data_IF_437649350583
#
_entry.id   IF_437649350583
#
_cell.length_a   1.000
_cell.length_b   1.000
_cell.length_c   1.000
_cell.angle_alpha   90.00
_cell.angle_beta   90.00
_cell.angle_gamma   90.00
#
_symmetry.space_group_name_H-M   'P 1'
#
loop_
_entity.id
_entity.type
_entity.pdbx_description
1 polymer ?
#
# COMPACT_ATOMS: atom_id res chain seq x y z
N UNK A 1 -33.28 83.62 11.07
CA UNK A 1 -34.63 82.29 10.46
C UNK A 1 -33.92 81.08 9.80
N UNK A 2 -34.00 79.98 10.62
CA UNK A 2 -34.23 78.79 10.60
C UNK A 2 -33.44 78.19 9.25
N UNK A 3 -32.61 76.86 9.18
CA UNK A 3 -32.74 75.71 10.13
C UNK A 3 -31.80 74.70 9.61
N UNK A 4 -31.31 73.73 10.23
CA UNK A 4 -31.11 72.58 10.39
C UNK A 4 -30.06 71.66 9.78
N UNK A 5 -29.02 71.27 9.99
CA UNK A 5 -29.42 69.96 10.71
C UNK A 5 -29.11 68.47 9.78
N UNK A 6 -27.86 68.30 9.28
CA UNK A 6 -27.67 66.73 10.12
C UNK A 6 -26.75 66.37 9.44
N UNK A 7 -26.22 65.91 10.78
CA UNK A 7 -25.13 64.90 11.04
C UNK A 7 -25.35 63.66 10.85
N UNK A 8 -24.47 62.65 10.38
CA UNK A 8 -24.04 61.21 10.09
C UNK A 8 -23.20 60.39 9.97
N UNK A 9 -22.75 60.62 10.99
CA UNK A 9 -21.78 59.31 11.52
C UNK A 9 -22.15 58.04 10.70
N UNK A 10 -21.74 57.06 10.00
CA UNK A 10 -21.32 55.92 9.47
C UNK A 10 -19.99 55.15 9.90
N UNK A 11 -19.96 54.70 11.34
CA UNK A 11 -19.60 53.66 11.85
C UNK A 11 -19.67 52.45 11.27
N UNK A 12 -18.73 52.22 9.93
CA UNK A 12 -18.80 50.49 10.04
C UNK A 12 -17.73 50.03 9.75
N UNK A 13 -17.25 49.44 11.23
CA UNK A 13 -16.47 48.70 11.46
C UNK A 13 -16.39 47.25 10.76
N UNK A 14 -16.33 47.14 10.19
CA UNK A 14 -16.86 45.36 9.57
C UNK A 14 -15.58 44.91 10.05
N UNK A 15 -16.07 43.88 10.83
CA UNK A 15 -15.55 42.69 11.55
C UNK A 15 -15.27 41.87 10.80
N UNK A 16 -14.04 41.78 10.12
CA UNK A 16 -13.39 40.84 9.10
C UNK A 16 -13.21 39.42 10.36
N UNK A 17 -13.93 38.51 10.59
CA UNK A 17 -14.03 37.39 11.10
C UNK A 17 -12.53 36.53 10.65
N UNK A 18 -11.50 35.97 11.34
CA UNK A 18 -10.56 35.39 11.00
C UNK A 18 -11.02 34.16 10.08
N UNK A 19 -10.66 33.78 8.83
CA UNK A 19 -11.36 32.83 8.23
C UNK A 19 -10.12 31.25 9.09
N UNK A 20 -11.03 30.88 9.36
CA UNK A 20 -10.36 29.22 10.10
C UNK A 20 -9.03 29.06 8.88
N UNK A 21 -7.43 29.00 10.02
CA UNK A 21 -6.67 28.68 9.54
C UNK A 21 -6.73 27.33 8.97
N UNK A 22 -6.21 27.50 7.46
CA UNK A 22 -6.38 25.70 7.02
C UNK A 22 -4.75 25.10 7.45
N UNK A 23 -5.51 24.54 7.96
CA UNK A 23 -3.91 23.37 8.87
C UNK A 23 -3.49 22.71 7.23
N UNK A 24 -2.21 23.17 6.72
CA UNK A 24 -1.82 23.26 6.01
C UNK A 24 -1.03 21.45 6.62
N UNK A 25 -1.99 20.42 6.15
CA UNK A 25 -1.51 19.00 6.41
C UNK A 25 -0.26 18.70 5.78
N UNK A 26 1.00 18.22 6.54
CA UNK A 26 2.25 18.06 5.74
C UNK A 26 1.65 17.53 4.76
N UNK A 27 2.50 17.87 3.50
CA UNK A 27 2.46 17.51 2.23
C UNK A 27 3.53 15.78 2.16
N UNK A 28 2.57 14.91 2.88
CA UNK A 28 3.22 13.51 2.43
C UNK A 28 3.35 13.41 1.04
N UNK A 29 5.01 12.73 0.66
CA UNK A 29 5.97 12.45 -0.29
C UNK A 29 5.63 10.75 -0.69
N UNK A 30 5.61 10.32 -1.39
CA UNK A 30 5.40 9.18 -1.85
C UNK A 30 6.29 8.98 -2.95
N UNK A 31 7.96 8.14 -2.83
CA UNK A 31 8.64 7.90 -4.08
C UNK A 31 8.11 6.78 -4.33
N UNK A 32 7.87 6.24 -5.46
CA UNK A 32 7.53 5.49 -6.40
C UNK A 32 7.34 5.03 -7.63
N UNK A 33 7.67 4.02 -7.99
CA UNK A 33 7.82 3.03 -9.22
C UNK A 33 6.29 2.72 -10.19
N UNK A 34 6.17 2.82 -11.27
CA UNK A 34 5.27 2.48 -12.08
C UNK A 34 4.86 0.17 -11.47
N UNK A 35 3.92 -0.02 -11.02
CA UNK A 35 3.31 -1.57 -11.41
C UNK A 35 4.35 -1.88 -9.99
N UNK A 36 4.96 -1.40 -9.07
CA UNK A 36 5.77 -2.08 -7.65
C UNK A 36 4.69 -2.05 -6.96
N UNK A 37 4.58 -3.95 -6.59
CA UNK A 37 3.51 -4.31 -5.67
C UNK A 37 3.63 -3.81 -3.95
N UNK A 38 5.16 -3.36 -4.01
CA UNK A 38 5.40 -3.06 -2.67
C UNK A 38 4.82 -1.43 -2.42
N UNK A 39 5.09 -0.95 -3.11
CA UNK A 39 4.50 0.63 -3.38
C UNK A 39 2.91 0.49 -3.16
N UNK A 40 2.05 -0.53 -3.99
CA UNK A 40 0.64 -0.99 -4.19
C UNK A 40 0.20 -0.99 -2.45
N UNK A 41 0.83 -1.28 -1.78
CA UNK A 41 0.96 -1.54 -0.41
C UNK A 41 0.50 -0.39 0.27
N UNK A 42 1.00 0.59 0.09
CA UNK A 42 1.43 1.71 0.62
C UNK A 42 0.38 2.59 0.39
N UNK A 43 -0.13 2.57 -1.09
CA UNK A 43 -0.76 3.21 -1.45
C UNK A 43 -2.54 2.73 -1.21
N UNK A 44 -2.87 1.94 -1.24
CA UNK A 44 -3.88 1.04 -0.22
C UNK A 44 -4.20 1.91 1.10
N UNK A 45 -3.01 1.42 2.22
CA UNK A 45 -2.86 2.39 3.51
C UNK A 45 -3.47 3.59 3.15
N UNK A 46 -2.78 4.30 2.36
CA UNK A 46 -2.55 5.82 2.45
C UNK A 46 -4.20 6.68 2.09
N UNK A 47 -4.59 5.50 1.29
CA UNK A 47 -5.76 6.04 0.96
C UNK A 47 -7.22 5.43 1.96
N UNK A 48 -7.26 4.33 2.33
CA UNK A 48 -7.87 4.05 3.91
C UNK A 48 -7.84 4.67 4.98
N UNK A 49 -6.42 5.63 5.15
CA UNK A 49 -6.66 6.58 6.26
C UNK A 49 -7.17 7.64 5.76
N UNK A 50 -7.25 8.14 4.56
CA UNK A 50 -7.70 9.38 3.57
C UNK A 50 -6.69 10.30 3.53
N UNK A 51 -5.35 9.51 3.53
CA UNK A 51 -4.09 10.54 3.14
C UNK A 51 -3.75 11.06 1.68
N UNK A 52 -4.26 12.36 1.83
CA UNK A 52 -3.53 12.39 0.10
C UNK A 52 -2.16 12.80 -0.04
N UNK A 53 -1.00 12.31 -0.43
CA UNK A 53 0.08 12.46 -1.16
C UNK A 53 0.69 13.19 -2.46
N UNK A 54 1.49 13.93 -2.01
CA UNK A 54 2.63 14.23 -3.28
C UNK A 54 3.15 12.98 -4.18
N UNK A 55 2.57 12.25 -5.34
CA UNK A 55 3.87 11.28 -5.88
C UNK A 55 4.93 11.72 -6.65
N UNK A 56 6.01 11.43 -6.30
CA UNK A 56 7.15 11.23 -6.94
C UNK A 56 7.87 10.25 -7.21
N UNK A 57 7.35 9.90 -8.89
CA UNK A 57 7.84 8.68 -9.93
C UNK A 57 9.33 8.87 -10.03
N UNK A 58 9.67 7.64 -10.08
CA UNK A 58 10.80 7.39 -10.30
C UNK A 58 11.21 6.54 -11.20
N UNK A 59 12.17 6.75 -12.60
CA UNK A 59 12.17 5.79 -13.66
C UNK A 59 12.99 4.97 -13.20
N UNK A 60 13.12 3.69 -13.86
CA UNK A 60 13.66 2.22 -13.38
C UNK A 60 15.15 2.51 -13.89
N UNK A 61 15.56 2.98 -14.85
CA UNK A 61 16.94 3.62 -14.80
C UNK A 61 18.12 4.88 -14.12
N UNK A 62 17.07 5.76 -13.32
CA UNK A 62 17.44 6.32 -12.05
C UNK A 62 16.98 6.50 -11.26
N UNK A 63 17.50 5.97 -10.21
CA UNK A 63 17.13 6.01 -8.69
C UNK A 63 18.17 7.10 -8.02
N UNK A 64 18.53 8.03 -8.77
CA UNK A 64 19.16 8.92 -7.58
C UNK A 64 18.23 9.92 -7.08
N UNK A 65 17.16 10.31 -7.27
CA UNK A 65 16.11 11.33 -6.43
C UNK A 65 15.79 10.08 -5.62
N UNK A 66 15.81 8.67 -5.34
CA UNK A 66 15.29 8.07 -3.98
C UNK A 66 16.38 7.86 -2.85
N UNK A 67 17.78 7.69 -3.44
CA UNK A 67 18.92 7.45 -2.76
C UNK A 67 19.20 9.03 -2.58
N UNK A 68 19.20 10.16 -2.79
CA UNK A 68 19.46 11.01 -2.46
C UNK A 68 18.42 11.43 -1.01
N UNK A 69 17.32 10.68 -0.64
CA UNK A 69 15.99 11.31 0.24
C UNK A 69 16.28 10.18 1.26
N UNK A 70 16.52 8.71 1.11
CA UNK A 70 16.61 7.02 1.68
C UNK A 70 17.95 6.94 1.88
N UNK A 71 19.28 7.16 1.09
CA UNK A 71 20.17 6.48 1.03
C UNK A 71 20.13 5.14 0.61
N UNK A 72 19.02 4.65 -0.10
CA UNK A 72 18.82 3.18 -1.17
C UNK A 72 17.83 3.75 -1.95
N UNK A 73 18.42 2.62 -3.18
CA UNK A 73 17.57 2.70 -4.44
C UNK A 73 15.83 2.26 -4.56
N UNK A 74 15.61 1.56 -3.35
CA UNK A 74 14.09 0.86 -3.44
C UNK A 74 13.53 2.20 -3.44
N UNK A 75 11.50 1.44 -3.76
CA UNK A 75 10.73 2.36 -3.66
C UNK A 75 9.55 1.16 -3.09
N UNK A 76 9.07 2.00 -2.08
CA UNK A 76 8.48 2.68 -1.61
C UNK A 76 9.16 3.53 -0.53
N UNK A 77 9.26 4.83 -0.56
CA UNK A 77 9.94 5.92 0.37
C UNK A 77 8.48 6.89 0.75
N UNK A 78 8.52 6.81 1.88
CA UNK A 78 6.95 7.66 2.56
C UNK A 78 7.74 9.09 3.11
N UNK A 79 8.17 10.37 2.85
CA UNK A 79 8.27 11.19 3.45
C UNK A 79 7.58 12.30 4.30
N UNK A 80 7.36 12.82 5.31
CA UNK A 80 6.93 13.36 6.16
C UNK A 80 7.34 14.78 6.56
N UNK A 81 7.85 15.69 6.26
CA UNK A 81 8.10 16.78 6.73
C UNK A 81 10.03 16.23 6.18
N UNK A 82 10.56 16.27 8.03
CA UNK A 82 11.83 15.86 8.53
C UNK A 82 11.83 14.43 8.02
N UNK A 83 10.91 13.63 7.97
CA UNK A 83 11.11 12.14 8.66
C UNK A 83 10.76 11.50 7.12
N UNK A 84 11.27 10.68 6.74
CA UNK A 84 11.98 10.10 5.94
C UNK A 84 11.60 8.03 5.99
N UNK A 85 10.60 7.44 5.80
CA UNK A 85 10.70 6.19 6.36
C UNK A 85 10.80 5.13 4.39
N UNK A 86 11.51 4.80 4.36
CA UNK A 86 11.89 3.41 3.58
C UNK A 86 11.37 2.21 3.98
N UNK A 87 10.89 1.34 3.13
CA UNK A 87 10.25 0.27 3.27
C UNK A 87 8.99 0.23 3.76
N UNK A 88 8.11 -0.85 2.77
CA UNK A 88 6.38 -0.43 2.97
C UNK A 88 5.80 -1.23 3.96
N UNK A 89 6.48 -2.13 4.97
CA UNK A 89 6.18 -2.22 6.05
C UNK A 89 6.49 -1.42 7.24
N UNK A 90 7.28 -1.22 7.13
CA UNK A 90 8.04 0.28 8.40
C UNK A 90 6.95 1.17 7.72
N UNK A 91 6.84 1.99 6.60
CA UNK A 91 5.35 2.83 6.19
C UNK A 91 3.78 2.58 6.74
N UNK A 92 3.61 1.39 6.36
CA UNK A 92 2.38 0.92 7.45
C UNK A 92 2.36 1.07 8.84
N UNK A 93 3.30 0.80 9.68
CA UNK A 93 3.55 1.28 10.99
C UNK A 93 3.21 2.24 11.06
N UNK A 94 4.45 2.70 10.34
CA UNK A 94 4.53 4.54 10.65
C UNK A 94 3.00 5.35 10.75
N UNK A 95 2.15 5.06 9.23
CA UNK A 95 1.14 5.56 9.35
C UNK A 95 -0.33 5.02 10.25
N UNK A 96 -0.29 3.73 10.81
CA UNK A 96 -0.75 3.57 11.96
C UNK A 96 -0.85 4.57 13.23
N UNK A 97 0.65 4.70 13.23
CA UNK A 97 0.94 5.04 14.54
C UNK A 97 0.62 7.25 14.72
N UNK A 98 0.87 7.16 13.51
CA UNK A 98 0.71 8.77 12.87
C UNK A 98 -1.08 9.09 12.95
N UNK A 99 -1.89 8.03 12.13
CA UNK A 99 -2.98 7.87 11.97
C UNK A 99 -3.96 7.53 12.15
N UNK A 100 -4.41 6.74 13.82
CA UNK A 100 -4.34 5.55 13.94
C UNK A 100 -5.99 5.43 13.37
N UNK A 101 -6.49 6.45 13.06
CA UNK A 101 -7.88 5.96 12.44
C UNK A 101 -8.34 6.21 11.15
N UNK A 102 -9.04 5.71 10.52
CA UNK A 102 -9.35 4.09 10.22
C UNK A 102 -8.54 3.06 11.29
N UNK A 103 -8.34 2.56 11.22
CA UNK A 103 -7.23 1.07 12.68
C UNK A 103 -6.56 0.45 10.45
N UNK A 104 -5.69 0.12 10.87
CA UNK A 104 -5.23 -0.85 9.72
C UNK A 104 -4.19 -2.14 10.85
N UNK A 105 -4.27 -2.04 11.90
CA UNK A 105 -3.90 -2.70 12.93
C UNK A 105 -5.02 -3.15 14.03
N UNK A 106 -4.99 -4.34 14.44
CA UNK A 106 -6.02 -4.61 15.13
C UNK A 106 -5.66 -3.65 16.96
N UNK A 107 -6.67 -3.33 17.61
CA UNK A 107 -6.42 -2.49 18.46
C UNK A 107 -6.18 -3.53 19.99
N UNK A 108 -6.86 -4.74 19.92
CA UNK A 108 -6.63 -6.01 20.61
C UNK A 108 -4.77 -6.65 20.38
N UNK A 109 -4.32 -6.41 22.03
CA UNK A 109 -2.45 -6.82 21.61
C UNK A 109 -2.50 -8.23 21.38
N UNK A 110 -3.30 -9.42 21.38
CA UNK A 110 -3.11 -10.47 20.62
C UNK A 110 -3.28 -10.79 19.39
N UNK A 111 -4.39 -10.02 19.05
CA UNK A 111 -4.82 -10.03 17.33
C UNK A 111 -3.31 -9.05 16.69
N UNK A 112 -2.86 -8.28 17.24
CA UNK A 112 -2.12 -7.43 16.68
C UNK A 112 -0.90 -8.02 16.25
N UNK A 113 -0.51 -8.93 17.21
CA UNK A 113 0.76 -9.86 17.31
C UNK A 113 0.59 -10.94 16.36
N UNK A 114 -0.61 -11.49 15.97
CA UNK A 114 -0.71 -12.61 15.24
C UNK A 114 -0.68 -11.66 13.77
N UNK A 115 -1.43 -10.20 13.49
CA UNK A 115 -0.83 -9.57 12.31
C UNK A 115 0.52 -9.55 11.89
N UNK A 116 1.50 -9.06 13.05
CA UNK A 116 2.60 -8.68 12.96
C UNK A 116 3.47 -9.96 12.07
N UNK A 117 2.94 -10.95 13.04
CA UNK A 117 3.54 -12.51 12.48
C UNK A 117 3.72 -12.94 10.83
N UNK A 118 2.44 -12.37 10.65
CA UNK A 118 1.70 -12.81 9.54
C UNK A 118 2.51 -11.59 8.55
N UNK A 119 2.71 -10.49 8.75
CA UNK A 119 3.44 -9.73 7.87
C UNK A 119 4.61 -9.76 7.63
N UNK A 120 5.76 -10.61 8.70
CA UNK A 120 7.05 -11.20 8.95
C UNK A 120 7.08 -12.28 7.89
N UNK A 121 5.97 -13.41 7.88
CA UNK A 121 5.95 -14.10 7.73
C UNK A 121 5.83 -14.69 5.69
N UNK A 122 4.95 -13.37 5.56
CA UNK A 122 4.52 -12.54 4.15
C UNK A 122 6.36 -12.39 3.30
N UNK A 123 7.05 -11.47 4.15
CA UNK A 123 8.04 -11.00 3.45
C UNK A 123 9.16 -11.88 3.71
N UNK A 124 9.29 -12.95 4.58
CA UNK A 124 10.43 -13.62 4.99
C UNK A 124 10.44 -14.85 4.45
N UNK A 125 9.06 -15.48 4.16
CA UNK A 125 8.67 -16.93 3.79
C UNK A 125 7.83 -16.80 2.64
N UNK A 126 6.81 -15.78 2.40
CA UNK A 126 6.09 -16.20 0.99
C UNK A 126 6.53 -15.16 -0.23
N UNK A 127 7.27 -14.22 0.14
CA UNK A 127 8.28 -13.73 -1.00
C UNK A 127 9.05 -14.46 -1.72
N UNK A 128 10.12 -15.65 -0.43
CA UNK A 128 11.41 -16.01 -1.05
C UNK A 128 10.64 -16.68 -2.71
N UNK A 129 9.80 -17.95 -2.39
CA UNK A 129 9.73 -18.45 -3.45
C UNK A 129 9.82 -17.40 -5.01
N UNK A 130 9.09 -16.44 -4.88
CA UNK A 130 8.77 -15.97 -6.37
C UNK A 130 10.00 -14.61 -6.79
N UNK A 131 10.87 -14.20 -5.71
CA UNK A 131 12.26 -13.58 -5.28
C UNK A 131 12.85 -14.77 -6.02
N UNK A 132 13.18 -16.04 -5.85
CA UNK A 132 14.13 -16.73 -6.24
C UNK A 132 14.07 -17.54 -7.67
N UNK A 133 12.61 -17.52 -7.82
CA UNK A 133 12.77 -17.50 -9.76
C UNK A 133 12.74 -16.58 -10.06
N UNK A 134 12.70 -15.56 -9.80
CA UNK A 134 13.17 -14.35 -10.66
C UNK A 134 15.07 -14.46 -10.99
N UNK A 135 15.45 -14.64 -9.29
CA UNK A 135 16.92 -14.21 -9.86
C UNK A 135 17.37 -15.91 -10.69
N UNK A 136 16.61 -16.94 -10.30
CA UNK A 136 17.08 -17.74 -10.93
C UNK A 136 16.66 -17.97 -12.76
N UNK A 137 15.57 -17.22 -13.32
CA UNK A 137 15.39 -17.02 -14.62
C UNK A 137 16.19 -15.94 -15.18
N UNK A 138 16.78 -15.12 -14.12
CA UNK A 138 18.09 -14.26 -14.81
C UNK A 138 18.89 -14.89 -15.48
N UNK A 139 19.92 -16.01 -14.39
CA UNK A 139 20.85 -16.57 -15.24
C UNK A 139 20.71 -17.61 -16.44
N UNK A 140 22.17 -17.09 -16.93
CA UNK A 140 22.36 -18.21 -18.31
C UNK A 140 22.09 -19.40 -18.19
N UNK A 141 22.15 -20.48 -17.05
CA UNK A 141 21.47 -21.85 -17.01
C UNK A 141 20.66 -21.80 -15.86
N UNK A 142 19.66 -21.43 -15.69
CA UNK A 142 18.64 -21.70 -14.36
C UNK A 142 18.26 -22.97 -14.22
N UNK A 143 18.05 -23.60 -12.71
CA UNK A 143 17.81 -24.33 -12.57
C UNK A 143 16.53 -24.72 -12.08
N UNK A 144 15.53 -25.86 -13.79
CA UNK A 144 14.16 -25.92 -13.41
C UNK A 144 13.98 -26.69 -13.07
N UNK A 145 14.33 -27.60 -12.08
CA UNK A 145 13.90 -28.51 -11.09
C UNK A 145 13.49 -27.65 -9.36
N UNK A 146 14.51 -26.97 -9.32
CA UNK A 146 14.38 -25.33 -8.19
C UNK A 146 13.16 -24.66 -8.90
N UNK A 147 13.07 -24.59 -9.62
CA UNK A 147 11.99 -23.54 -10.37
C UNK A 147 10.36 -24.10 -10.22
N UNK A 148 10.60 -25.60 -10.56
CA UNK A 148 9.32 -26.00 -10.35
C UNK A 148 8.56 -26.10 -8.80
N UNK A 149 10.20 -26.49 -7.98
CA UNK A 149 9.98 -26.43 -6.81
C UNK A 149 9.11 -25.82 -5.75
N UNK A 150 9.72 -24.14 -6.19
CA UNK A 150 9.20 -23.06 -6.02
C UNK A 150 7.77 -22.26 -6.36
N UNK A 151 7.57 -23.00 -7.29
CA UNK A 151 6.64 -22.59 -7.99
C UNK A 151 5.44 -23.23 -7.56
N UNK A 152 5.27 -24.43 -7.62
CA UNK A 152 4.70 -25.69 -6.58
C UNK A 152 4.38 -24.98 -4.74
N UNK A 153 5.51 -24.66 -4.62
CA UNK A 153 5.10 -24.02 -2.80
C UNK A 153 4.21 -22.83 -3.00
N UNK A 154 4.26 -21.72 -4.11
CA UNK A 154 3.44 -20.74 -4.63
C UNK A 154 2.35 -21.11 -4.54
N UNK A 155 1.70 -22.09 -5.55
CA UNK A 155 0.39 -22.80 -5.54
C UNK A 155 0.06 -23.22 -4.11
N UNK A 156 0.58 -24.42 -3.69
CA UNK A 156 -0.02 -24.62 -2.54
C UNK A 156 -0.16 -23.40 -1.05
N UNK A 157 0.39 -22.56 -1.26
CA UNK A 157 0.13 -21.20 -0.44
C UNK A 157 -0.98 -21.05 -0.62
N UNK A 158 -2.00 -21.00 -1.64
CA UNK A 158 -3.42 -20.34 -2.16
C UNK A 158 -4.27 -20.91 -1.04
N UNK A 159 -4.34 -22.42 -0.58
CA UNK A 159 -4.96 -23.10 0.42
C UNK A 159 -4.53 -22.37 1.72
N UNK A 160 -3.76 -21.74 1.94
CA UNK A 160 -3.91 -20.69 3.17
C UNK A 160 -4.45 -19.91 2.87
N UNK A 161 -4.38 -18.76 2.13
CA UNK A 161 -5.19 -17.60 2.10
C UNK A 161 -6.98 -17.93 2.03
N UNK A 162 -6.94 -19.06 1.21
CA UNK A 162 -8.57 -19.77 0.88
C UNK A 162 -9.35 -19.87 2.75
N UNK A 163 -8.60 -20.47 3.59
CA UNK A 163 -8.71 -20.59 4.80
C UNK A 163 -8.49 -19.35 5.82
N UNK A 164 -7.67 -17.98 5.47
CA UNK A 164 -7.87 -16.71 6.18
C UNK A 164 -9.03 -16.36 6.40
N UNK A 165 -9.67 -16.47 4.60
CA UNK A 165 -10.98 -15.90 4.09
C UNK A 165 -11.91 -17.13 4.81
N UNK A 166 -11.97 -17.76 5.66
CA UNK A 166 -13.01 -18.36 6.10
C UNK A 166 -14.18 -17.78 7.02
N UNK A 167 -15.46 -17.44 6.34
CA UNK A 167 -16.19 -16.79 7.42
C UNK A 167 -15.52 -15.11 7.93
N UNK A 168 -14.71 -14.53 7.09
CA UNK A 168 -14.68 -13.41 6.80
C UNK A 168 -14.30 -12.35 5.45
N UNK A 169 -14.18 -11.43 5.19
CA UNK A 169 -14.83 -10.26 4.27
C UNK A 169 -12.57 -10.24 4.21
N UNK A 170 -12.04 -9.93 4.86
CA UNK A 170 -10.99 -9.69 4.50
C UNK A 170 -9.76 -10.51 5.62
N UNK A 171 -8.20 -10.48 5.31
CA UNK A 171 -7.30 -11.55 6.13
C UNK A 171 -7.42 -11.93 7.22
N UNK A 172 -7.65 -10.74 8.24
CA UNK A 172 -7.65 -10.55 9.53
C UNK A 172 -8.78 -9.91 10.28
N UNK A 173 -10.42 -10.53 9.55
CA UNK A 173 -11.57 -10.12 10.19
C UNK A 173 -12.25 -9.60 8.72
N UNK A 174 -13.32 -8.53 9.65
CA UNK A 174 -14.22 -7.98 8.57
C UNK A 174 -13.86 -6.58 7.71
N UNK A 175 -12.68 -6.06 8.26
CA UNK A 175 -12.02 -4.68 8.14
C UNK A 175 -10.80 -4.85 7.16
N UNK A 176 -10.58 -3.80 6.14
CA UNK A 176 -9.26 -4.16 5.62
C UNK A 176 -8.01 -3.70 6.80
N UNK A 177 -7.24 -4.82 6.41
CA UNK A 177 -6.10 -4.79 7.66
C UNK A 177 -4.79 -4.51 6.90
N UNK A 178 -3.55 -4.37 7.55
CA UNK A 178 -2.46 -4.27 7.09
C UNK A 178 -1.89 -5.43 6.12
N UNK A 179 -2.58 -6.48 6.87
CA UNK A 179 -2.19 -7.45 5.80
C UNK A 179 -2.78 -7.63 4.45
N UNK A 180 -3.84 -7.44 4.48
CA UNK A 180 -4.87 -7.09 3.07
C UNK A 180 -3.76 -5.86 2.55
N UNK A 181 -3.26 -5.16 2.91
CA UNK A 181 -2.53 -4.38 2.12
C UNK A 181 -1.27 -5.00 1.38
N UNK A 182 -0.44 -6.07 2.68
CA UNK A 182 0.55 -6.10 2.14
C UNK A 182 0.72 -7.25 1.04
N UNK A 183 -0.44 -8.25 1.14
CA UNK A 183 -0.50 -9.10 0.34
C UNK A 183 -0.98 -9.35 -1.09
N UNK A 184 -2.26 -8.13 -1.52
CA UNK A 184 -3.11 -8.05 -1.96
C UNK A 184 -2.21 -7.89 -3.24
N UNK A 185 -1.21 -6.71 -3.47
CA UNK A 185 0.28 -6.30 -4.94
C UNK A 185 0.11 -7.67 -5.22
N UNK A 186 0.80 -8.74 -4.18
CA UNK A 186 1.15 -10.18 -4.68
C UNK A 186 -0.09 -10.94 -5.72
N UNK A 187 -0.79 -11.45 -4.54
CA UNK A 187 -2.15 -11.98 -4.87
C UNK A 187 -2.83 -11.77 -6.00
N UNK A 188 -3.28 -10.49 -6.00
CA UNK A 188 -3.80 -9.75 -7.08
C UNK A 188 -3.58 -10.75 -8.67
N UNK A 189 -2.46 -11.01 -8.55
CA UNK A 189 -2.02 -11.56 -10.33
C UNK A 189 -2.51 -13.21 -10.22
N UNK A 190 -3.13 -13.32 -9.07
CA UNK A 190 -3.77 -14.81 -9.68
C UNK A 190 -4.97 -14.66 -10.22
N UNK A 191 -5.37 -13.00 -10.70
CA UNK A 191 -6.57 -13.29 -11.23
C UNK A 191 -6.79 -12.12 -12.13
N UNK A 192 -6.31 -11.15 -12.26
CA UNK A 192 -5.77 -9.62 -12.34
C UNK A 192 -4.96 -9.79 -13.45
N UNK A 193 -4.57 -9.04 -14.81
CA UNK A 193 -3.53 -8.90 -15.44
C UNK A 193 -3.92 -7.61 -15.89
N UNK A 194 -2.72 -6.71 -16.09
CA UNK A 194 -2.76 -5.32 -16.71
C UNK A 194 -1.58 -5.45 -18.00
N UNK A 195 -2.18 -5.12 -19.16
CA UNK A 195 -1.22 -5.76 -20.28
C UNK A 195 -0.22 -4.22 -20.41
N UNK A 196 -0.17 -3.59 -20.22
CA UNK A 196 1.29 -2.58 -19.90
C UNK A 196 2.10 -3.04 -19.10
N UNK A 197 1.49 -4.22 -17.78
CA UNK A 197 2.65 -4.62 -16.91
C UNK A 197 3.49 -5.66 -17.34
N UNK A 198 4.92 -5.63 -18.40
CA UNK A 198 5.35 -6.46 -18.73
C UNK A 198 6.53 -7.31 -17.26
N UNK A 199 6.98 -6.91 -16.16
CA UNK A 199 7.57 -7.13 -15.41
C UNK A 199 7.85 -8.89 -14.73
N UNK A 200 9.00 -9.47 -15.16
CA UNK A 200 9.15 -10.87 -15.14
C UNK A 200 8.45 -10.82 -13.97
N UNK A 201 8.84 -10.13 -12.60
CA UNK A 201 8.08 -10.79 -11.45
C UNK A 201 7.01 -10.75 -11.18
N UNK A 202 6.23 -10.08 -11.98
CA UNK A 202 4.40 -9.90 -12.29
C UNK A 202 4.09 -11.51 -12.56
N UNK A 203 4.81 -11.61 -13.88
CA UNK A 203 4.61 -12.69 -14.83
C UNK A 203 4.90 -14.35 -13.74
N UNK A 204 5.76 -14.27 -12.92
CA UNK A 204 6.13 -15.35 -12.37
C UNK A 204 4.79 -15.28 -11.22
N UNK A 205 4.42 -14.51 -11.27
CA UNK A 205 3.48 -14.40 -10.04
C UNK A 205 1.58 -14.91 -10.84
N UNK A 206 1.64 -14.32 -12.01
CA UNK A 206 0.36 -15.09 -13.00
C UNK A 206 0.96 -16.08 -12.84
N UNK A 207 1.71 -16.87 -13.68
CA UNK A 207 2.20 -18.05 -14.11
C UNK A 207 1.91 -19.31 -13.01
N UNK A 208 1.92 -18.85 -11.77
CA UNK A 208 2.43 -19.54 -10.73
C UNK A 208 1.06 -19.43 -9.04
N UNK A 209 0.36 -18.43 -9.27
CA UNK A 209 -0.85 -18.21 -8.70
C UNK A 209 -2.25 -18.34 -9.19
N UNK A 210 -2.08 -19.29 -10.18
CA UNK A 210 -3.50 -19.82 -11.11
C UNK A 210 -4.45 -20.27 -10.19
N UNK A 211 -6.06 -19.99 -9.90
CA UNK A 211 -6.94 -19.97 -9.21
C UNK A 211 -7.40 -21.41 -9.55
N UNK A 212 -7.92 -21.47 -10.51
CA UNK A 212 -7.95 -22.84 -11.59
C UNK A 212 -9.89 -22.85 -11.30
N UNK A 213 -10.46 -22.06 -10.05
CA UNK A 213 -11.80 -22.02 -9.63
C UNK A 213 -11.61 -23.31 -8.11
N UNK A 214 -10.62 -22.81 -7.78
CA UNK A 214 -10.62 -24.30 -6.07
C UNK A 214 -10.85 -22.91 -5.04
N UNK A 215 -10.78 -21.70 -5.46
CA UNK A 215 -10.14 -21.17 -4.12
C UNK A 215 -11.36 -19.62 -4.16
N UNK A 216 -12.77 -19.62 -4.27
CA UNK A 216 -13.40 -18.87 -4.41
C UNK A 216 -13.59 -17.54 -3.23
N UNK A 217 -13.41 -17.49 -2.28
CA UNK A 217 -12.92 -16.83 -1.25
C UNK A 217 -12.10 -15.64 -1.13
N UNK A 218 -10.26 -16.14 -2.02
CA UNK A 218 -9.65 -15.53 -2.34
C UNK A 218 -10.21 -14.92 -3.42
N UNK A 219 -10.57 -15.68 -4.86
CA UNK A 219 -10.78 -14.47 -5.75
C UNK A 219 -11.72 -13.84 -5.69
N UNK A 220 -12.99 -13.94 -4.41
CA UNK A 220 -13.71 -12.72 -3.79
C UNK A 220 -12.96 -11.82 -3.11
N UNK A 221 -12.22 -11.82 -2.37
CA UNK A 221 -11.57 -11.13 -1.76
C UNK A 221 -10.32 -10.11 -2.56
N UNK A 222 -9.76 -10.67 -3.92
CA UNK A 222 -9.04 -9.90 -4.74
C UNK A 222 -10.32 -9.08 -5.45
N UNK A 223 -11.29 -9.27 -5.77
CA UNK A 223 -11.87 -8.03 -6.17
C UNK A 223 -12.43 -7.40 -5.08
N UNK A 224 -12.81 -7.86 -4.41
CA UNK A 224 -12.80 -6.50 -3.53
C UNK A 224 -11.85 -6.00 -2.68
N UNK A 225 -10.60 -6.39 -2.85
CA UNK A 225 -9.88 -5.22 -2.19
C UNK A 225 -9.08 -4.57 -3.34
N UNK A 226 -9.26 -5.23 -5.01
CA UNK A 226 -9.19 -4.34 -6.36
C UNK A 226 -10.10 -3.08 -6.29
N UNK A 227 -11.35 -3.00 -5.79
CA UNK A 227 -12.21 -2.30 -5.96
C UNK A 227 -11.80 -0.65 -4.76
N UNK A 228 -10.81 -0.88 -4.02
CA UNK A 228 -10.07 0.04 -2.76
C UNK A 228 -9.49 1.55 -3.52
N UNK A 229 -9.74 2.29 -3.39
CA UNK A 229 -9.20 3.80 -3.92
C UNK A 229 -7.35 3.15 -3.46
N UNK A 230 -6.45 4.06 -4.24
CA UNK A 230 -4.87 3.95 -4.36
C UNK A 230 -4.64 5.46 -3.96
N UNK A 231 -4.20 6.17 -3.02
CA UNK A 231 -3.48 7.45 -3.08
C UNK A 231 -2.40 7.71 -3.99
#
# INVERSE_FOLDING_TARGET
MNLRDSDRSVSGAEHLTPRSGGYLHPMLRLFRAPFSTNVERVALALAHKGLEVESVVIAYEDRSPVIEVSGQGLVPVLVDDDVVVPDSVAILRYVEEKWPDPPLFPRDPARRAELDVFLDWFNEVWKVPPNTIEEELERDNPDEDRVRELAARMHDSLALFERLLDGRDHLFGDDLSAADCAAFPFLKYAKLRDPEDDELFHRILEDNLQLGGAYPRLSAWIDRVNERPRA
#
